data_IF_622932140351
#
_entry.id   IF_622932140351
#
_cell.length_a   1.000
_cell.length_b   1.000
_cell.length_c   1.000
_cell.angle_alpha   90.00
_cell.angle_beta   90.00
_cell.angle_gamma   90.00
#
_symmetry.space_group_name_H-M   'P 1'
#
loop_
_entity.id
_entity.type
_entity.pdbx_description
1 polymer ?
#
# COMPACT_ATOMS: atom_id res chain seq x y z
N UNK A 1 -7.58 8.17 -22.37
CA UNK A 1 -8.41 7.11 -21.75
C UNK A 1 -7.98 5.87 -21.01
N UNK A 2 -6.88 5.29 -21.89
CA UNK A 2 -6.03 4.02 -20.93
C UNK A 2 -5.15 4.16 -19.93
N UNK A 3 -4.74 5.83 -19.69
CA UNK A 3 -3.90 5.98 -18.54
C UNK A 3 -4.89 6.40 -17.12
N UNK A 4 -6.05 6.70 -17.50
CA UNK A 4 -6.68 6.64 -16.51
C UNK A 4 -7.45 5.31 -15.97
N UNK A 5 -7.38 4.86 -16.42
CA UNK A 5 -7.61 3.33 -16.11
C UNK A 5 -6.51 2.17 -15.33
N UNK A 6 -5.25 2.41 -16.13
CA UNK A 6 -4.54 1.96 -15.26
C UNK A 6 -3.86 2.55 -13.93
N UNK A 7 -3.90 3.73 -13.95
CA UNK A 7 -3.52 5.00 -12.19
C UNK A 7 -4.74 4.04 -12.07
N UNK A 8 -6.02 4.25 -11.81
CA UNK A 8 -6.95 3.62 -10.76
C UNK A 8 -7.42 2.13 -10.72
N UNK A 9 -6.22 1.18 -11.14
CA UNK A 9 -5.90 0.06 -11.00
C UNK A 9 -4.56 0.19 -10.05
N UNK A 10 -3.51 0.51 -10.05
CA UNK A 10 -2.57 0.75 -9.12
C UNK A 10 -2.92 0.87 -7.64
N UNK A 11 -4.04 2.38 -7.62
CA UNK A 11 -4.58 2.81 -6.42
C UNK A 11 -4.99 1.77 -5.80
N UNK A 12 -6.33 0.59 -6.58
CA UNK A 12 -6.61 -0.04 -5.70
C UNK A 12 -5.94 -1.22 -5.29
N UNK A 13 -4.85 -1.47 -5.74
CA UNK A 13 -3.82 -2.51 -5.08
C UNK A 13 -3.40 -1.67 -4.08
N UNK A 14 -2.91 -0.47 -3.96
CA UNK A 14 -2.07 -0.01 -3.01
C UNK A 14 -3.09 0.62 -1.81
N UNK A 15 -4.67 0.58 -2.04
CA UNK A 15 -5.58 0.72 -1.27
C UNK A 15 -6.17 -0.92 -0.01
N UNK A 16 -5.67 -1.90 -1.18
CA UNK A 16 -5.95 -3.53 -0.89
C UNK A 16 -4.60 -3.52 -0.21
N UNK A 17 -3.91 -2.96 -0.01
CA UNK A 17 -2.72 -3.73 0.40
C UNK A 17 -2.49 -2.55 2.13
N UNK A 18 -2.91 -1.45 2.21
CA UNK A 18 -2.92 -0.49 2.80
C UNK A 18 -4.07 -1.33 3.63
N UNK A 19 -4.93 -1.59 3.77
CA UNK A 19 -6.45 -2.38 4.10
C UNK A 19 -5.54 -3.54 4.68
N UNK A 20 -4.51 -4.58 4.66
CA UNK A 20 -4.15 -5.93 5.10
C UNK A 20 -3.29 -4.94 5.84
N UNK A 21 -2.07 -4.38 5.40
CA UNK A 21 -1.32 -3.65 6.73
C UNK A 21 -2.17 -2.82 7.78
N UNK A 22 -3.25 -1.87 7.68
CA UNK A 22 -4.31 -1.48 8.93
C UNK A 22 -4.63 -2.29 9.76
N UNK A 23 -4.88 -3.60 9.24
CA UNK A 23 -5.41 -4.83 10.09
C UNK A 23 -4.44 -5.50 11.37
N UNK A 24 -3.28 -5.47 10.02
CA UNK A 24 -1.82 -6.16 10.67
C UNK A 24 -1.75 -5.13 11.99
N UNK A 25 -1.88 -4.13 11.47
CA UNK A 25 -1.11 -2.99 12.52
C UNK A 25 -1.97 -2.73 13.78
N UNK A 26 -3.48 -2.83 13.58
CA UNK A 26 -4.39 -2.82 14.48
C UNK A 26 -4.18 -3.80 15.42
N UNK A 27 -3.88 -5.08 15.13
CA UNK A 27 -4.04 -6.43 15.96
C UNK A 27 -2.76 -6.51 16.82
N UNK A 28 -1.60 -6.26 16.05
CA UNK A 28 -0.60 -6.49 16.69
C UNK A 28 0.18 -5.32 17.22
N UNK A 29 -0.11 -4.20 17.04
CA UNK A 29 0.86 -3.40 17.63
C UNK A 29 -0.13 -2.39 18.53
N UNK A 30 0.14 -2.63 20.25
CA UNK A 30 -0.31 -1.64 20.83
C UNK A 30 1.21 -0.98 20.73
N UNK A 31 0.28 0.66 20.78
CA UNK A 31 1.22 1.90 20.25
C UNK A 31 2.53 2.36 20.62
N UNK A 32 3.42 1.68 21.35
CA UNK A 32 4.84 1.50 22.47
C UNK A 32 5.76 0.97 21.55
N UNK A 33 5.33 -0.56 20.89
CA UNK A 33 6.04 -1.19 20.04
C UNK A 33 7.05 -0.95 18.69
N UNK A 34 6.82 0.18 18.16
CA UNK A 34 6.56 0.33 16.49
C UNK A 34 6.57 1.54 16.82
N UNK A 35 7.98 2.29 15.90
CA UNK A 35 8.38 3.99 15.57
C UNK A 35 7.26 4.10 14.65
N UNK A 36 6.46 4.77 14.20
CA UNK A 36 6.14 5.27 12.96
C UNK A 36 7.10 4.87 11.34
N UNK A 37 8.21 5.56 11.74
CA UNK A 37 9.46 4.82 10.61
C UNK A 37 9.04 3.43 10.81
N UNK A 38 8.94 2.52 11.66
CA UNK A 38 9.44 1.20 11.40
C UNK A 38 8.09 0.60 10.51
N UNK A 39 6.79 1.22 10.79
CA UNK A 39 5.73 0.99 9.61
C UNK A 39 6.10 1.08 8.34
N UNK A 40 6.89 2.56 8.25
CA UNK A 40 7.31 3.20 6.40
C UNK A 40 8.20 2.07 6.05
N UNK A 41 9.33 1.26 6.92
CA UNK A 41 10.08 0.47 6.01
C UNK A 41 9.33 -0.85 5.98
N UNK A 42 8.51 -0.98 6.58
CA UNK A 42 7.87 -2.61 6.42
C UNK A 42 6.80 -1.89 4.70
N UNK A 43 6.29 -1.07 4.90
CA UNK A 43 5.58 -0.76 3.84
C UNK A 43 6.85 -0.28 2.25
N UNK A 44 7.41 -0.41 2.33
CA UNK A 44 8.61 -0.06 1.21
C UNK A 44 8.93 -1.66 1.25
N UNK A 45 9.48 -2.15 2.18
CA UNK A 45 9.90 -3.33 1.70
C UNK A 45 9.09 -4.43 0.97
N UNK A 46 7.57 -4.09 1.42
CA UNK A 46 6.51 -4.94 0.53
C UNK A 46 6.32 -4.55 -1.13
N UNK A 47 6.55 -3.20 -0.78
CA UNK A 47 6.19 -2.24 -1.71
C UNK A 47 6.68 -2.82 -3.17
N UNK A 48 8.19 -3.44 -2.99
CA UNK A 48 8.75 -4.02 -4.31
C UNK A 48 7.92 -5.36 -5.01
N UNK A 49 7.85 -6.61 -3.93
CA UNK A 49 7.27 -7.49 -4.24
C UNK A 49 5.81 -7.12 -4.95
N UNK A 50 4.87 -6.48 -4.19
CA UNK A 50 3.22 -5.75 -5.32
C UNK A 50 3.48 -5.28 -6.04
N UNK A 51 4.72 -4.62 -6.57
CA UNK A 51 4.82 -4.14 -8.03
C UNK A 51 5.47 -4.78 -9.29
N UNK A 52 5.60 -6.33 -9.07
CA UNK A 52 6.28 -7.18 -9.14
C UNK A 52 4.60 -8.11 -9.45
N UNK A 53 3.51 -8.07 -8.99
CA UNK A 53 2.70 -8.32 -8.69
C UNK A 53 1.61 -7.24 -9.29
N UNK A 54 1.41 -6.64 -9.45
CA UNK A 54 0.99 -5.54 -10.40
C UNK A 54 1.40 -6.00 -11.31
N UNK A 55 3.19 -5.58 -12.11
CA UNK A 55 3.54 -5.56 -13.39
C UNK A 55 2.40 -7.31 -14.25
N UNK A 56 2.55 -8.24 -13.30
CA UNK A 56 2.25 -9.46 -13.84
C UNK A 56 0.94 -9.89 -14.09
N UNK A 57 -0.49 -8.88 -12.87
CA UNK A 57 -1.76 -9.01 -13.16
C UNK A 57 -2.17 -7.95 -14.39
N UNK A 58 -1.36 -6.82 -13.97
CA UNK A 58 -1.88 -6.20 -15.21
C UNK A 58 -1.56 -5.76 -16.51
N UNK A 59 -0.38 -6.55 -16.88
CA UNK A 59 0.59 -7.02 -18.04
C UNK A 59 1.09 -5.49 -18.12
N UNK A 60 1.41 -4.56 -17.22
CA UNK A 60 2.31 -3.49 -17.48
C UNK A 60 3.50 -3.41 -18.61
N UNK A 61 3.80 -2.02 -19.46
CA UNK A 61 4.69 -2.04 -20.12
C UNK A 61 6.24 -1.42 -19.40
N UNK A 62 6.94 -2.40 -20.16
CA UNK A 62 8.16 -1.62 -19.36
C UNK A 62 8.53 0.01 -18.96
N UNK A 63 7.97 1.17 -19.75
CA UNK A 63 7.28 2.22 -19.54
C UNK A 63 6.79 2.55 -18.37
N UNK A 64 5.59 1.25 -18.20
CA UNK A 64 5.05 1.79 -16.32
C UNK A 64 5.92 1.19 -15.41
N UNK A 65 6.68 0.69 -15.60
CA UNK A 65 7.59 -0.15 -14.66
C UNK A 65 8.89 0.55 -14.04
N UNK A 66 8.45 2.12 -13.43
CA UNK A 66 9.02 2.92 -12.77
C UNK A 66 9.25 2.57 -10.73
N UNK A 67 9.90 1.78 -10.41
CA UNK A 67 9.14 1.78 -9.22
C UNK A 67 8.54 3.19 -8.29
N UNK A 68 9.51 4.04 -8.64
CA UNK A 68 9.09 5.66 -8.13
C UNK A 68 7.94 6.17 -8.50
N UNK A 69 7.16 6.07 -9.84
CA UNK A 69 6.34 6.15 -10.48
C UNK A 69 5.32 5.32 -9.71
N UNK A 70 5.33 4.62 -10.01
CA UNK A 70 4.57 3.19 -9.86
C UNK A 70 4.32 3.39 -7.87
N UNK A 71 5.06 4.20 -7.24
CA UNK A 71 5.40 3.95 -5.39
C UNK A 71 4.24 5.33 -5.35
N UNK A 72 4.75 6.37 -6.16
CA UNK A 72 4.28 8.01 -6.18
C UNK A 72 2.29 7.85 -6.48
N UNK A 73 1.71 6.81 -7.59
CA UNK A 73 0.62 7.18 -7.55
C UNK A 73 -0.58 6.46 -6.79
N UNK A 74 0.43 5.59 -6.11
CA UNK A 74 -0.40 4.46 -5.11
C UNK A 74 -0.60 4.80 -3.53
N UNK A 75 0.84 5.88 -3.45
CA UNK A 75 1.43 5.77 -1.93
C UNK A 75 0.08 6.75 -0.85
N UNK A 76 -0.53 7.48 -1.58
CA UNK A 76 -1.84 8.65 -1.03
C UNK A 76 -2.84 7.33 -0.47
N UNK A 77 -3.24 6.62 -1.72
CA UNK A 77 -4.10 5.46 -1.37
C UNK A 77 -3.60 4.19 -0.21
N UNK A 78 -2.74 4.09 -0.13
CA UNK A 78 -2.50 2.71 0.88
C UNK A 78 -2.35 3.36 2.41
N UNK A 79 -2.02 4.97 2.29
CA UNK A 79 -1.83 6.08 3.76
C UNK A 79 -2.81 5.72 4.23
N UNK A 80 -3.63 6.46 3.46
CA UNK A 80 -4.99 6.71 3.89
C UNK A 80 -6.00 5.45 4.56
N UNK A 81 -5.92 3.97 3.45
CA UNK A 81 -6.79 3.22 3.86
C UNK A 81 -6.32 2.53 4.95
N UNK A 82 -4.38 2.67 5.12
CA UNK A 82 -3.82 1.91 6.23
C UNK A 82 -4.38 2.49 7.77
N UNK A 83 -4.24 4.12 7.53
CA UNK A 83 -4.50 4.65 8.85
C UNK A 83 -5.83 4.85 9.25
N UNK A 84 -6.51 4.62 8.26
CA UNK A 84 -8.11 4.55 8.76
C UNK A 84 -8.58 2.87 9.60
N UNK A 85 -7.95 2.07 8.90
CA UNK A 85 -8.32 0.87 9.33
C UNK A 85 -7.14 0.46 10.46
N UNK A 86 -6.18 0.87 10.40
CA UNK A 86 -5.54 0.85 11.84
C UNK A 86 -5.94 1.49 12.72
N UNK A 87 -6.68 2.21 13.14
CA UNK A 87 -7.30 3.51 13.88
C UNK A 87 -8.29 2.57 14.22
N UNK A 88 -9.48 2.22 13.29
CA UNK A 88 -10.45 1.32 13.48
C UNK A 88 -10.31 0.17 14.50
N UNK A 89 -9.15 -0.88 13.73
CA UNK A 89 -9.15 -1.96 14.22
C UNK A 89 -8.70 -2.07 15.77
N UNK A 90 -7.93 -0.74 15.79
CA UNK A 90 -6.86 -0.75 17.11
C UNK A 90 -7.99 -0.05 18.18
N UNK A 91 -9.38 0.25 17.67
CA UNK A 91 -9.99 0.76 18.99
C UNK A 91 -11.04 -0.38 19.15
N UNK A 92 -11.28 -1.26 18.51
CA UNK A 92 -12.15 -2.78 18.16
C UNK A 92 -11.60 -3.34 19.69
N UNK A 93 -9.95 -3.57 20.16
CA UNK A 93 -9.29 -4.32 20.84
C UNK A 93 -9.53 -3.41 22.04
#
# INVERSE_FOLDING_TARGET
>A
MIEKGLERRIAYIHAAYGLVAGVLFGIYYSGDEIPFVGVLMWGIMISYPAMLITKNVFKLTAEDYNFKSWLGKGLIYFFTMWLVVWVFVYNLR
#
